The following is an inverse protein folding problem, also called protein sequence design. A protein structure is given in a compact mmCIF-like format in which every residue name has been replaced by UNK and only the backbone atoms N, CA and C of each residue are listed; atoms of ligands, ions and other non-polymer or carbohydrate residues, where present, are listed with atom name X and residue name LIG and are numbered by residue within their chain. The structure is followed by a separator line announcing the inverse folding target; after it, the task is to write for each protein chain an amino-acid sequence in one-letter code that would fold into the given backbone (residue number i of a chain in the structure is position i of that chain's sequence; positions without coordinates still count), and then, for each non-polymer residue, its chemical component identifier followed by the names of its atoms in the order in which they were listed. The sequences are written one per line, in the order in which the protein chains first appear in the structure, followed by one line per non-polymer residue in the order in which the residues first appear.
data_IF_279880241693
#
_entry.id   IF_279880241693
#
_cell.length_a   1.000
_cell.length_b   1.000
_cell.length_c   1.000
_cell.angle_alpha   90.00
_cell.angle_beta   90.00
_cell.angle_gamma   90.00
#
_symmetry.space_group_name_H-M   'P 1'
#
loop_
_entity.id
_entity.type
_entity.pdbx_description
1 polymer ?
#
# COMPACT_ATOMS: atom_id res chain seq x y z
N UNK A 1 -29.78 -3.51 2.76
CA UNK A 1 -29.82 -3.14 3.89
C UNK A 1 -29.00 -3.86 4.40
N UNK A 2 -27.68 -4.01 4.69
CA UNK A 2 -26.49 -5.01 5.29
C UNK A 2 -27.23 -5.64 6.72
N UNK A 3 -27.51 -7.05 6.69
CA UNK A 3 -27.58 -7.61 7.87
C UNK A 3 -26.58 -7.45 9.11
N UNK A 4 -27.34 -7.27 10.25
CA UNK A 4 -26.36 -7.37 11.79
C UNK A 4 -25.62 -8.67 11.38
N UNK A 5 -24.86 -8.58 11.74
CA UNK A 5 -23.27 -10.18 11.73
C UNK A 5 -22.62 -10.35 10.60
N UNK A 6 -23.51 -10.15 9.22
CA UNK A 6 -22.58 -9.93 7.91
C UNK A 6 -21.06 -9.37 7.68
N UNK A 7 -20.98 -8.25 8.41
CA UNK A 7 -19.56 -7.59 8.25
C UNK A 7 -18.93 -8.47 9.79
N UNK A 8 -17.80 -9.39 9.21
CA UNK A 8 -16.96 -10.17 10.30
C UNK A 8 -15.67 -9.50 10.42
N UNK A 9 -15.27 -8.52 9.66
CA UNK A 9 -13.81 -7.97 9.71
C UNK A 9 -13.60 -6.77 10.20
N UNK A 10 -12.92 -6.33 10.63
CA UNK A 10 -12.83 -4.81 11.21
C UNK A 10 -11.63 -3.83 10.65
N UNK A 11 -11.43 -3.35 9.89
CA UNK A 11 -10.25 -2.51 8.77
C UNK A 11 -9.78 -1.36 9.97
N UNK A 12 -8.90 -0.91 9.76
CA UNK A 12 -8.14 0.91 9.71
C UNK A 12 -8.06 0.55 8.45
N UNK A 13 -8.81 2.32 8.43
CA UNK A 13 -8.62 2.85 6.63
C UNK A 13 -7.26 4.19 7.34
N UNK A 14 -7.21 4.42 5.93
CA UNK A 14 -5.98 5.44 5.90
C UNK A 14 -6.78 6.16 5.19
N UNK A 15 -6.37 7.61 4.82
CA UNK A 15 -7.04 8.85 3.50
C UNK A 15 -5.50 8.19 2.39
N UNK A 16 -5.89 9.21 1.55
CA UNK A 16 -4.77 9.36 0.48
C UNK A 16 -3.67 9.57 1.19
N UNK A 17 -2.19 9.50 0.47
CA UNK A 17 -1.47 9.74 0.23
C UNK A 17 -1.34 11.57 0.35
N UNK A 18 -0.97 12.04 1.15
CA UNK A 18 -1.11 13.72 1.37
C UNK A 18 0.71 14.42 1.43
N UNK A 19 1.08 15.91 1.32
CA UNK A 19 2.26 16.51 1.47
C UNK A 19 3.42 16.07 0.90
N UNK A 20 3.88 16.11 1.14
CA UNK A 20 5.63 15.82 0.62
C UNK A 20 6.56 16.05 1.82
N UNK A 21 6.92 14.40 1.92
CA UNK A 21 7.20 13.14 1.49
C UNK A 21 5.03 13.00 2.07
N UNK A 22 4.46 12.03 1.30
CA UNK A 22 3.37 12.02 1.36
C UNK A 22 2.93 10.75 2.42
N UNK A 23 1.89 10.94 3.52
CA UNK A 23 1.75 10.13 4.60
C UNK A 23 0.85 9.82 4.17
N UNK A 24 -0.06 8.74 5.12
CA UNK A 24 -1.40 7.94 5.30
C UNK A 24 -1.76 8.68 6.06
N UNK A 25 -2.75 9.12 6.60
CA UNK A 25 -3.12 9.62 7.97
C UNK A 25 -4.40 9.04 7.83
N UNK A 26 -4.41 7.90 9.43
CA UNK A 26 -5.56 6.89 9.95
C UNK A 26 -7.10 7.62 9.95
N UNK A 27 -7.59 7.50 9.53
CA UNK A 27 -9.33 8.01 9.58
C UNK A 27 -10.17 6.88 10.15
N UNK A 28 -9.75 6.20 10.78
CA UNK A 28 -10.58 5.54 11.87
C UNK A 28 -10.90 4.14 11.29
N UNK A 29 -11.32 3.59 12.13
CA UNK A 29 -11.90 1.48 12.13
C UNK A 29 -12.85 1.37 11.37
N UNK A 30 -13.28 0.61 10.31
CA UNK A 30 -14.83 0.23 9.71
C UNK A 30 -14.90 -1.21 9.92
N UNK A 31 -16.15 -1.68 9.59
CA UNK A 31 -16.81 -3.09 9.80
C UNK A 31 -17.03 -3.49 8.75
N UNK A 32 -16.33 -4.33 7.48
CA UNK A 32 -16.50 -4.92 6.68
C UNK A 32 -16.43 -6.65 6.45
N UNK A 33 -16.97 -6.83 5.21
CA UNK A 33 -17.05 -8.46 4.83
C UNK A 33 -16.04 -8.34 3.82
N UNK A 34 -15.37 -9.26 3.51
CA UNK A 34 -14.14 -9.29 2.45
C UNK A 34 -14.22 -10.48 2.07
N UNK A 35 -14.14 -10.84 0.76
CA UNK A 35 -14.17 -11.78 -0.04
C UNK A 35 -12.80 -11.64 -0.92
N UNK A 36 -11.57 -12.02 -0.63
CA UNK A 36 -10.74 -12.67 -1.55
C UNK A 36 -11.07 -13.02 -3.21
N UNK A 37 -10.56 -12.81 -4.42
CA UNK A 37 -10.86 -13.99 -5.27
C UNK A 37 -10.79 -15.23 -5.10
N UNK A 38 -10.91 -15.88 -5.89
CA UNK A 38 -10.62 -17.87 -5.61
C UNK A 38 -9.46 -18.03 -6.27
N UNK A 39 -7.99 -18.20 -5.70
CA UNK A 39 -6.67 -18.14 -6.19
C UNK A 39 -6.90 -19.06 -7.90
N UNK A 40 -6.16 -18.14 -8.47
CA UNK A 40 -6.08 -18.83 -9.89
C UNK A 40 -4.80 -19.65 -9.42
N UNK A 41 -4.54 -20.63 -10.46
CA UNK A 41 -3.30 -21.46 -10.18
C UNK A 41 -2.19 -20.87 -10.23
N UNK A 42 -1.44 -21.57 -9.46
CA UNK A 42 0.21 -20.83 -9.04
C UNK A 42 1.26 -20.52 -10.14
N UNK A 43 0.62 -20.07 -10.54
CA UNK A 43 1.85 -19.07 -11.85
C UNK A 43 1.34 -17.93 -11.95
N UNK A 44 0.32 -17.17 -11.75
CA UNK A 44 0.53 -15.72 -11.07
C UNK A 44 1.07 -15.32 -10.02
N UNK A 45 1.80 -15.62 -9.33
CA UNK A 45 1.94 -14.98 -8.31
C UNK A 45 3.69 -14.06 -8.24
N UNK A 46 3.67 -13.53 -9.28
CA UNK A 46 5.21 -12.80 -10.53
C UNK A 46 4.61 -11.21 -9.69
N UNK A 47 3.88 -11.03 -9.60
CA UNK A 47 2.83 -9.61 -9.23
C UNK A 47 2.38 -9.69 -7.45
N UNK A 48 2.55 -7.78 -7.07
CA UNK A 48 2.42 -8.12 -5.99
C UNK A 48 0.59 -7.89 -5.80
N UNK A 49 0.40 -7.95 -6.87
CA UNK A 49 -1.10 -7.98 -7.23
C UNK A 49 -1.51 -9.33 -7.19
N UNK A 50 -2.53 -9.56 -6.33
CA UNK A 50 -3.28 -10.75 -6.43
C UNK A 50 -3.97 -10.94 -7.79
N UNK A 51 -4.00 -11.64 -8.52
CA UNK A 51 -4.51 -12.45 -9.53
C UNK A 51 -6.20 -11.95 -8.77
N UNK A 52 -6.81 -10.80 -9.40
CA UNK A 52 -8.20 -10.87 -9.64
C UNK A 52 -8.44 -9.64 -8.30
N UNK A 53 -9.40 -8.96 -8.07
CA UNK A 53 -10.00 -8.05 -7.21
C UNK A 53 -10.25 -8.58 -6.15
N UNK A 54 -10.21 -7.99 -4.54
CA UNK A 54 -11.17 -8.35 -3.86
C UNK A 54 -12.17 -7.78 -3.32
N UNK A 55 -13.11 -8.20 -3.25
CA UNK A 55 -14.75 -7.89 -3.20
C UNK A 55 -14.57 -6.96 -1.45
N UNK A 56 -14.86 -5.89 -1.12
CA UNK A 56 -14.91 -5.75 0.34
C UNK A 56 -16.60 -4.76 0.56
N UNK A 57 -17.32 -5.35 0.39
CA UNK A 57 -18.39 -4.63 1.44
C UNK A 57 -18.62 -4.22 3.07
N UNK A 58 -19.12 -2.63 2.91
CA UNK A 58 -19.44 -1.96 4.10
C UNK A 58 -20.39 -1.90 3.86
N UNK A 59 -20.67 -0.83 5.38
CA UNK A 59 -22.32 0.04 5.45
C UNK A 59 -22.16 1.09 4.65
N UNK A 60 -23.40 1.67 4.22
CA UNK A 60 -23.28 2.92 3.17
C UNK A 60 -22.56 4.25 3.99
N UNK A 61 -21.44 4.85 3.47
CA UNK A 61 -21.10 6.34 4.05
C UNK A 61 -20.19 7.03 2.80
N UNK A 62 -20.27 8.55 2.72
CA UNK A 62 -20.10 8.86 2.03
C UNK A 62 -18.70 9.62 2.16
N UNK A 63 -17.34 9.30 2.68
CA UNK A 63 -16.18 9.33 3.22
C UNK A 63 -15.07 8.11 3.11
N UNK A 64 -15.50 7.25 1.86
CA UNK A 64 -14.86 6.39 1.17
C UNK A 64 -14.62 6.95 -0.39
N UNK A 65 -13.18 6.67 -0.82
CA UNK A 65 -12.66 7.08 -1.74
C UNK A 65 -11.74 5.89 -2.40
N UNK A 66 -12.17 6.14 -3.70
CA UNK A 66 -10.36 5.47 -4.33
C UNK A 66 -9.02 6.03 -3.92
N UNK A 67 -8.23 5.19 -4.06
CA UNK A 67 -6.66 5.47 -3.34
C UNK A 67 -6.18 5.61 -2.13
N UNK A 68 -7.45 5.02 -0.91
CA UNK A 68 -7.20 5.00 0.03
C UNK A 68 -6.72 3.43 0.31
N UNK A 69 -6.13 2.95 1.56
CA UNK A 69 -5.81 1.85 2.48
C UNK A 69 -6.67 1.50 3.36
N UNK A 70 -7.24 0.37 3.16
CA UNK A 70 -7.96 -0.65 4.31
C UNK A 70 -6.60 -1.45 4.90
N UNK A 71 -5.92 -1.49 6.31
CA UNK A 71 -5.34 -2.33 6.87
C UNK A 71 -6.26 -3.60 7.79
N UNK A 72 -6.41 -4.77 7.12
CA UNK A 72 -6.57 -6.06 8.19
C UNK A 72 -5.76 -6.15 8.95
N UNK A 73 -6.10 -7.38 9.42
CA UNK A 73 -4.78 -8.47 10.98
C UNK A 73 -3.97 -8.39 9.71
N UNK A 74 -3.84 -9.47 8.22
CA UNK A 74 -2.91 -9.84 7.91
C UNK A 74 -2.65 -9.31 6.60
N UNK A 75 -3.01 -8.52 6.31
CA UNK A 75 -3.04 -7.95 4.14
C UNK A 75 -3.73 -6.72 4.60
N UNK A 76 -3.41 -5.57 3.52
CA UNK A 76 -3.82 -4.52 3.41
C UNK A 76 -4.23 -4.46 1.79
N UNK A 77 -5.71 -3.85 1.92
CA UNK A 77 -5.81 -3.50 0.40
C UNK A 77 -6.05 -2.03 0.02
N UNK A 78 -5.51 -1.85 -1.32
CA UNK A 78 -5.69 -0.69 -2.10
C UNK A 78 -7.74 -0.19 -2.26
N UNK A 79 -7.99 0.53 -2.06
CA UNK A 79 -8.98 0.76 -3.00
C UNK A 79 -9.27 1.32 -4.43
N UNK A 80 -9.54 0.72 -5.24
CA UNK A 80 -9.33 1.00 -6.97
C UNK A 80 -10.69 1.21 -7.24
N UNK A 81 -11.90 0.98 -6.58
CA UNK A 81 -13.60 1.15 -7.18
C UNK A 81 -14.58 1.28 -5.91
N UNK A 82 -15.27 2.23 -6.02
CA UNK A 82 -16.53 1.79 -5.08
C UNK A 82 -17.83 2.27 -6.08
N UNK A 83 -18.47 0.69 -5.80
CA UNK A 83 -20.18 1.17 -6.21
C UNK A 83 -20.94 1.39 -5.09
N UNK A 84 -22.10 1.59 -5.35
CA UNK A 84 -22.98 2.40 -4.45
C UNK A 84 -24.20 1.16 -4.51
N UNK A 85 -24.57 0.54 -3.04
CA UNK A 85 -25.72 -0.59 -3.36
C UNK A 85 -26.76 -0.09 -2.37
N UNK A 86 -28.12 -0.50 -2.23
CA UNK A 86 -29.06 -0.26 -1.63
C UNK A 86 -28.29 -0.40 0.12
N UNK A 87 -28.15 0.51 0.94
CA UNK A 87 -28.02 0.40 2.28
C UNK A 87 -26.30 -0.32 2.64
N UNK A 88 -25.41 -0.56 1.55
CA UNK A 88 -24.32 -0.56 1.81
C UNK A 88 -23.33 -0.25 0.27
N UNK A 89 -21.50 -0.62 0.61
CA UNK A 89 -21.17 0.01 -0.74
C UNK A 89 -20.03 -1.14 -1.15
N UNK A 90 -20.09 -1.59 -2.49
CA UNK A 90 -19.32 -2.78 -2.64
C UNK A 90 -17.92 -1.98 -3.04
N UNK A 91 -16.77 -2.36 -2.50
CA UNK A 91 -15.47 -1.92 -2.86
C UNK A 91 -14.79 -3.08 -3.69
N UNK A 92 -14.35 -2.84 -4.17
CA UNK A 92 -13.21 -3.34 -5.18
C UNK A 92 -11.81 -2.97 -5.04
N UNK A 93 -11.31 -3.70 -4.08
CA UNK A 93 -9.77 -3.60 -3.72
C UNK A 93 -8.60 -4.47 -4.15
N UNK A 94 -8.08 -3.83 -4.15
CA UNK A 94 -6.52 -4.82 -4.26
C UNK A 94 -6.18 -5.21 -2.99
N UNK A 95 -6.05 -6.29 -3.39
CA UNK A 95 -4.82 -6.85 -1.74
C UNK A 95 -3.33 -7.01 -1.54
N UNK A 96 -3.02 -6.23 -1.30
CA UNK A 96 -1.44 -6.31 -0.78
C UNK A 96 -0.64 -6.71 0.11
N UNK A 97 0.29 -7.61 -1.09
CA UNK A 97 0.91 -8.29 -0.44
C UNK A 97 2.26 -7.86 0.49
N UNK A 98 2.07 -7.60 1.63
CA UNK A 98 2.94 -6.94 2.02
C UNK A 98 4.34 -7.89 2.73
N UNK A 99 5.86 -7.24 2.98
CA UNK A 99 7.15 -7.64 3.31
C UNK A 99 7.47 -7.05 4.68
N UNK A 100 7.74 -8.01 5.14
CA UNK A 100 8.68 -7.46 6.48
C UNK A 100 9.95 -6.72 6.21
N UNK A 101 9.80 -5.37 6.34
CA UNK A 101 11.09 -4.69 6.23
C UNK A 101 11.32 -4.15 7.93
N UNK A 102 12.71 -3.23 7.45
CA UNK A 102 12.88 -2.43 8.71
C UNK A 102 13.36 -0.87 8.09
N UNK A 103 12.75 0.47 8.24
CA UNK A 103 13.38 1.28 7.96
C UNK A 103 14.62 1.59 8.96
N UNK A 104 15.76 2.85 8.72
CA UNK A 104 15.86 3.00 9.15
C UNK A 104 16.36 4.58 8.71
N UNK A 105 15.85 5.44 9.52
CA UNK A 105 15.90 7.01 9.31
C UNK A 105 17.83 7.13 9.60
N UNK A 106 18.47 8.55 8.39
CA UNK A 106 19.38 8.62 8.25
C UNK A 106 20.29 9.11 10.14
N UNK A 107 19.21 9.65 10.81
CA UNK A 107 19.44 10.51 12.13
C UNK A 107 18.18 10.10 12.87
N UNK A 108 18.12 8.56 13.30
CA UNK A 108 17.12 7.72 14.21
C UNK A 108 17.56 6.71 14.66
N UNK A 109 16.14 6.05 15.30
CA UNK A 109 16.34 4.71 15.48
C UNK A 109 15.64 3.76 14.48
N UNK A 110 16.18 2.61 14.06
CA UNK A 110 15.85 1.46 13.23
C UNK A 110 14.28 1.29 13.69
N UNK A 111 12.97 0.92 13.33
CA UNK A 111 12.12 0.57 13.16
C UNK A 111 11.18 -0.34 12.10
N UNK A 112 10.88 -1.52 12.59
CA UNK A 112 9.66 -2.56 11.71
C UNK A 112 8.97 -1.71 10.70
N UNK A 113 8.80 -2.09 9.67
CA UNK A 113 7.66 -1.51 8.56
C UNK A 113 7.28 -2.63 8.26
N UNK A 114 6.03 -2.59 7.41
CA UNK A 114 5.24 -3.32 6.19
C UNK A 114 5.53 -2.68 4.88
N UNK A 115 6.38 -3.26 3.78
CA UNK A 115 6.56 -2.40 2.45
C UNK A 115 5.93 -3.14 1.66
N UNK A 116 5.49 -2.69 0.69
CA UNK A 116 4.65 -3.13 -0.45
C UNK A 116 5.48 -2.70 -1.81
N UNK A 117 5.87 -3.94 -2.41
CA UNK A 117 6.81 -3.68 -3.79
C UNK A 117 6.31 -3.23 -4.85
N UNK A 118 5.82 -2.52 -5.29
CA UNK A 118 5.18 -2.20 -6.39
C UNK A 118 5.98 -2.52 -8.13
N UNK A 119 7.04 -2.04 -8.22
CA UNK A 119 7.77 -1.80 -8.88
C UNK A 119 9.50 -2.32 -8.52
N UNK A 120 10.04 -3.14 -9.59
CA UNK A 120 11.09 -2.50 -9.20
C UNK A 120 12.11 -2.91 -11.20
N UNK A 121 12.60 -1.95 -11.20
CA UNK A 121 13.22 -1.28 -12.45
C UNK A 121 14.51 -1.39 -12.57
N UNK A 122 15.44 -1.53 -13.76
CA UNK A 122 16.64 -1.36 -14.21
C UNK A 122 16.50 0.27 -14.93
N UNK A 123 17.12 1.22 -14.56
CA UNK A 123 16.64 2.79 -14.85
C UNK A 123 18.21 2.65 -15.65
N UNK A 124 18.40 3.25 -16.37
CA UNK A 124 20.14 3.89 -17.40
C UNK A 124 19.84 5.23 -16.34
N UNK A 125 21.01 5.73 -15.91
CA UNK A 125 20.82 6.97 -15.24
C UNK A 125 21.52 7.93 -16.11
N UNK A 126 21.84 9.20 -16.02
CA UNK A 126 22.51 10.55 -16.63
C UNK A 126 23.83 9.86 -17.36
N UNK A 127 24.27 9.11 -16.72
CA UNK A 127 25.64 8.75 -17.17
C UNK A 127 25.73 7.36 -18.01
N UNK A 128 24.80 6.63 -18.38
CA UNK A 128 24.74 5.58 -18.93
C UNK A 128 24.95 4.47 -17.56
N UNK A 129 24.72 4.75 -16.59
CA UNK A 129 25.06 3.55 -15.77
C UNK A 129 23.29 2.85 -15.23
N UNK A 130 23.90 1.60 -15.10
CA UNK A 130 22.26 0.83 -14.64
C UNK A 130 22.05 1.33 -12.94
N UNK A 131 20.79 1.73 -12.77
CA UNK A 131 20.48 2.79 -11.80
C UNK A 131 19.24 1.35 -11.28
N UNK A 132 18.59 0.96 -10.10
CA UNK A 132 17.53 0.33 -9.51
C UNK A 132 17.18 1.18 -8.86
N UNK A 133 15.41 1.21 -9.77
CA UNK A 133 14.54 1.92 -8.96
C UNK A 133 13.32 1.01 -8.75
N UNK A 134 12.99 0.97 -6.99
CA UNK A 134 12.11 0.57 -6.27
C UNK A 134 11.04 1.25 -5.98
N UNK A 135 9.88 1.04 -6.89
CA UNK A 135 8.58 1.58 -6.25
C UNK A 135 7.81 0.72 -4.85
N UNK A 136 7.63 1.65 -3.73
CA UNK A 136 7.48 0.87 -2.39
C UNK A 136 6.54 1.55 -2.07
N UNK A 137 5.29 1.06 -1.16
CA UNK A 137 4.16 1.88 -1.03
C UNK A 137 4.69 1.66 0.56
N UNK A 138 4.23 2.45 1.66
CA UNK A 138 5.08 2.44 2.63
C UNK A 138 3.81 3.17 3.63
N UNK A 139 3.00 2.42 3.88
CA UNK A 139 1.97 3.44 4.81
C UNK A 139 2.11 3.79 6.36
N UNK A 140 2.99 3.02 6.96
CA UNK A 140 3.56 2.73 8.27
C UNK A 140 4.37 4.00 8.82
N UNK A 141 5.15 4.70 7.81
CA UNK A 141 6.01 5.24 7.92
C UNK A 141 5.62 6.78 8.86
N UNK A 142 6.40 6.87 9.58
CA UNK A 142 6.31 8.45 10.70
C UNK A 142 6.80 9.08 9.99
N UNK A 143 5.95 10.56 9.56
CA UNK A 143 7.27 12.14 9.59
C UNK A 143 7.86 12.21 10.48
N UNK A 144 9.30 12.54 10.23
CA UNK A 144 9.82 12.87 8.65
C UNK A 144 10.53 11.54 7.99
N UNK A 145 10.00 11.01 7.02
CA UNK A 145 10.65 9.99 6.71
C UNK A 145 10.52 10.08 5.28
N UNK A 146 11.26 8.89 4.50
CA UNK A 146 11.79 8.52 3.60
C UNK A 146 12.92 9.90 2.64
N UNK A 147 14.11 10.25 3.51
CA UNK A 147 14.72 10.86 3.21
C UNK A 147 16.07 10.90 2.59
N UNK A 148 16.66 11.34 1.52
CA UNK A 148 18.21 11.02 1.48
C UNK A 148 19.04 10.79 2.24
N UNK A 149 19.29 9.67 2.31
CA UNK A 149 20.65 8.97 3.12
C UNK A 149 19.41 7.81 3.97
N UNK A 150 18.49 7.82 4.24
CA UNK A 150 17.75 7.03 4.61
C UNK A 150 17.88 5.60 4.31
N UNK A 151 17.50 4.27 4.97
CA UNK A 151 17.73 3.11 4.35
C UNK A 151 16.88 2.48 4.84
N UNK A 152 16.14 1.19 3.96
CA UNK A 152 15.36 0.28 4.18
C UNK A 152 15.87 -1.07 4.06
N UNK A 153 15.94 -1.92 4.72
CA UNK A 153 16.47 -3.67 4.93
C UNK A 153 14.94 -4.06 4.62
N UNK A 154 14.55 -5.19 3.30
CA UNK A 154 14.15 -6.01 2.96
C UNK A 154 14.77 -7.38 2.85
N UNK A 155 14.02 -8.77 2.99
CA UNK A 155 14.78 -9.89 2.65
C UNK A 155 16.63 -9.84 2.38
N UNK A 156 16.86 -9.20 3.55
CA UNK A 156 18.35 -9.28 3.67
C UNK A 156 19.24 -8.42 2.91
N UNK A 157 18.71 -7.37 2.10
CA UNK A 157 19.16 -6.39 1.45
C UNK A 157 18.96 -5.17 1.81
N UNK A 158 19.83 -4.24 2.18
CA UNK A 158 19.91 -3.01 2.57
C UNK A 158 19.59 -1.96 1.71
N UNK A 159 18.89 -1.24 0.91
CA UNK A 159 18.34 -0.07 0.04
C UNK A 159 18.49 1.28 0.05
N UNK A 160 19.69 2.16 0.39
CA UNK A 160 19.89 3.43 0.25
C UNK A 160 18.92 4.41 -0.25
N UNK A 161 18.06 5.61 0.12
CA UNK A 161 17.00 6.27 -0.31
C UNK A 161 17.92 7.29 -0.88
N UNK A 162 17.97 7.54 -2.19
CA UNK A 162 18.74 8.63 -2.90
C UNK A 162 17.58 9.77 -3.13
N UNK A 163 16.18 9.38 -3.37
CA UNK A 163 15.30 10.52 -3.36
C UNK A 163 13.79 9.81 -3.59
N UNK A 164 12.79 10.70 -3.25
CA UNK A 164 11.65 10.50 -3.67
C UNK A 164 11.49 10.63 -5.02
N UNK A 165 10.54 10.06 -5.81
CA UNK A 165 10.10 10.36 -7.11
C UNK A 165 8.19 10.36 -6.61
N UNK A 166 7.63 11.41 -6.95
CA UNK A 166 5.79 11.29 -7.43
C UNK A 166 6.00 10.25 -8.05
N UNK A 167 5.35 9.13 -8.28
CA UNK A 167 4.60 8.06 -8.81
C UNK A 167 3.37 8.35 -9.08
N UNK A 168 3.22 8.80 -10.55
CA UNK A 168 1.91 9.03 -11.06
C UNK A 168 1.00 8.61 -11.27
N UNK A 169 -0.07 9.05 -11.74
CA UNK A 169 -1.71 8.79 -12.34
C UNK A 169 -2.81 7.81 -11.42
N UNK A 170 -2.35 7.09 -10.37
CA UNK A 170 -3.25 6.65 -8.91
C UNK A 170 -2.59 6.95 -7.65
N UNK A 171 -1.77 8.54 -7.58
CA UNK A 171 -1.58 9.18 -6.21
C UNK A 171 -1.47 8.73 -5.15
N UNK A 172 -0.83 7.14 -5.27
CA UNK A 172 -0.66 6.62 -3.99
C UNK A 172 0.60 5.57 -3.51
N UNK A 173 1.84 5.80 -4.25
CA UNK A 173 2.79 5.23 -4.81
C UNK A 173 4.20 5.97 -4.02
N UNK A 174 4.66 6.05 -2.69
CA UNK A 174 5.97 6.89 -2.97
C UNK A 174 6.97 6.01 -3.35
N UNK A 175 7.68 6.85 -4.71
CA UNK A 175 8.64 5.61 -5.48
C UNK A 175 10.32 6.21 -4.63
N UNK A 176 10.86 5.06 -4.75
CA UNK A 176 12.25 5.68 -3.78
C UNK A 176 13.64 5.10 -4.87
N UNK A 177 14.24 6.01 -5.38
CA UNK A 177 15.48 5.54 -5.79
C UNK A 177 16.56 4.92 -4.88
N UNK A 178 17.17 3.91 -4.90
CA UNK A 178 17.84 2.74 -4.40
C UNK A 178 19.61 2.95 -5.20
N UNK A 179 20.41 3.55 -4.97
CA UNK A 179 21.97 2.60 -4.96
C UNK A 179 22.26 2.08 -4.20
#
# INVERSE_FOLDING_TARGET
MVKSGELSSRLMRFGAATGSPPVWPPLGKIWAKVIDPKAAGREAQASIYATGSTMITVRNRHDLLPGQLLKGRACWYLIEDIACEPGALQISARKLSGEPATYTPKHGVAYPVTVFMAAENLMVGARSEPRRQIDLILPELVWPFARQGDQITLRGRSYRIDGVVDGSDNGTTLRVMVV
#
